data_IF_024969439983
#
_entry.id   IF_024969439983
#
_cell.length_a   1.000
_cell.length_b   1.000
_cell.length_c   1.000
_cell.angle_alpha   90.00
_cell.angle_beta   90.00
_cell.angle_gamma   90.00
#
_symmetry.space_group_name_H-M   'P 1'
#
loop_
_entity.id
_entity.type
_entity.pdbx_description
1 polymer ?
#
# COMPACT_ATOMS: atom_id res chain seq x y z
N UNK A 1 17.47 52.23 -24.00
CA UNK A 1 16.87 51.32 -23.16
C UNK A 1 15.07 51.74 -22.81
N UNK A 2 14.01 51.00 -23.64
CA UNK A 2 12.79 51.25 -24.37
C UNK A 2 12.32 51.03 -22.76
N UNK A 3 11.44 52.36 -22.54
CA UNK A 3 10.79 51.95 -21.12
C UNK A 3 9.34 51.33 -21.07
N UNK A 4 9.63 50.62 -22.08
CA UNK A 4 7.97 49.95 -22.93
C UNK A 4 8.19 48.60 -22.68
N UNK A 5 9.31 47.91 -22.56
CA UNK A 5 9.57 47.02 -22.42
C UNK A 5 9.89 46.52 -20.71
N UNK A 6 9.81 47.74 -19.90
CA UNK A 6 9.47 47.35 -18.66
C UNK A 6 7.50 46.70 -18.20
N UNK A 7 6.49 47.04 -18.68
CA UNK A 7 5.70 46.37 -18.32
C UNK A 7 5.47 45.06 -18.37
N UNK A 8 6.24 44.68 -20.03
CA UNK A 8 6.17 43.72 -20.34
C UNK A 8 6.75 42.75 -19.61
N UNK A 9 8.19 42.94 -19.29
CA UNK A 9 9.05 42.03 -18.27
C UNK A 9 7.77 41.49 -17.08
N UNK A 10 7.41 42.83 -16.41
CA UNK A 10 6.62 42.69 -15.03
C UNK A 10 5.09 42.06 -15.72
N UNK A 11 4.86 41.78 -16.16
CA UNK A 11 3.81 40.80 -16.75
C UNK A 11 4.06 39.76 -16.64
N UNK A 12 5.35 39.32 -17.30
CA UNK A 12 5.49 38.00 -17.84
C UNK A 12 6.38 37.22 -16.12
N UNK A 13 6.65 38.23 -15.37
CA UNK A 13 7.18 37.62 -13.79
C UNK A 13 5.59 37.21 -13.52
N UNK A 14 4.57 37.95 -13.52
CA UNK A 14 3.31 37.59 -12.71
C UNK A 14 2.85 36.19 -13.09
N UNK A 15 3.21 36.03 -14.01
CA UNK A 15 2.61 34.53 -14.74
C UNK A 15 3.48 33.43 -14.27
N UNK A 16 4.47 33.80 -13.90
CA UNK A 16 5.34 32.21 -14.03
C UNK A 16 5.09 32.02 -12.33
N UNK A 17 4.82 32.97 -11.35
CA UNK A 17 4.36 32.41 -9.91
C UNK A 17 2.87 31.84 -9.88
N UNK A 18 3.11 30.50 -10.63
CA UNK A 18 2.00 29.39 -10.26
C UNK A 18 2.96 28.94 -9.10
N UNK A 19 2.45 29.18 -7.64
CA UNK A 19 2.54 28.77 -6.44
C UNK A 19 2.19 26.81 -6.65
N UNK A 20 3.50 26.26 -6.96
CA UNK A 20 3.27 24.95 -6.70
C UNK A 20 2.66 25.00 -5.26
N UNK A 21 1.40 24.62 -4.83
CA UNK A 21 0.43 24.28 -3.93
C UNK A 21 0.88 23.07 -4.60
N UNK A 22 1.56 21.69 -3.46
CA UNK A 22 1.60 20.89 -3.80
C UNK A 22 0.14 20.52 -3.10
N UNK A 23 -0.45 20.52 -4.30
CA UNK A 23 -2.56 19.97 -4.39
C UNK A 23 -2.19 18.63 -4.10
N UNK A 24 -1.86 17.75 -3.29
CA UNK A 24 -2.15 16.34 -2.89
C UNK A 24 -3.41 16.84 -3.55
N UNK A 25 -3.99 15.61 -4.59
CA UNK A 25 -5.15 15.55 -5.51
C UNK A 25 -6.14 15.47 -4.08
N UNK A 26 -7.33 16.10 -4.76
CA UNK A 26 -8.37 16.26 -4.17
C UNK A 26 -9.09 14.66 -4.01
N UNK A 27 -8.73 13.77 -3.45
CA UNK A 27 -8.95 12.60 -4.14
C UNK A 27 -8.39 11.85 -2.20
N UNK A 28 -9.13 12.68 -1.51
CA UNK A 28 -8.95 11.90 0.38
C UNK A 28 -10.21 10.91 0.07
N UNK A 29 -10.19 10.10 -1.08
CA UNK A 29 -11.00 8.67 -1.28
C UNK A 29 -10.12 7.77 -0.34
N UNK A 30 -9.86 8.46 1.05
CA UNK A 30 -9.52 7.29 2.54
C UNK A 30 -10.24 6.12 1.59
N UNK A 31 -10.32 5.22 0.84
CA UNK A 31 -11.12 4.04 0.79
C UNK A 31 -10.04 2.84 1.20
N UNK A 32 -9.64 2.71 2.00
CA UNK A 32 -9.01 1.24 1.78
C UNK A 32 -9.04 0.25 0.65
N UNK A 33 -8.06 -0.28 0.27
CA UNK A 33 -8.44 -1.09 -0.69
C UNK A 33 -9.12 -1.96 -0.82
N UNK A 34 -9.52 -2.72 0.72
CA UNK A 34 -10.81 -3.83 0.97
C UNK A 34 -11.89 -2.69 1.51
N UNK A 35 -12.96 -2.72 0.72
CA UNK A 35 -14.27 -2.44 1.88
C UNK A 35 -14.34 -3.07 2.71
N UNK A 36 -14.58 -4.70 2.53
CA UNK A 36 -15.02 -5.58 3.07
C UNK A 36 -14.37 -6.71 3.43
N UNK A 37 -14.19 -7.23 4.29
CA UNK A 37 -13.30 -8.83 4.25
C UNK A 37 -14.15 -9.97 4.64
N UNK A 38 -13.93 -10.68 4.12
CA UNK A 38 -14.69 -12.32 4.07
C UNK A 38 -13.60 -13.08 5.58
N UNK A 39 -14.72 -13.72 5.90
CA UNK A 39 -14.17 -14.59 7.39
C UNK A 39 -13.67 -15.49 6.79
N UNK A 40 -14.44 -16.74 6.14
CA UNK A 40 -14.39 -17.90 5.82
C UNK A 40 -13.74 -17.98 4.12
N UNK A 41 -12.41 -17.82 4.24
CA UNK A 41 -12.09 -18.05 2.58
C UNK A 41 -11.23 -19.36 3.10
N UNK A 42 -11.48 -20.56 2.65
CA UNK A 42 -10.77 -21.57 2.55
C UNK A 42 -9.19 -21.48 1.88
N UNK A 43 -8.14 -22.21 2.56
CA UNK A 43 -6.93 -22.04 2.30
C UNK A 43 -6.54 -22.84 0.94
N UNK A 44 -7.51 -24.13 0.84
CA UNK A 44 -7.06 -24.94 -0.61
C UNK A 44 -7.56 -23.96 -2.29
N UNK A 45 -7.98 -23.09 -1.77
CA UNK A 45 -8.34 -22.27 -2.53
C UNK A 45 -7.20 -20.91 -3.17
N UNK A 46 -6.55 -20.60 -2.42
CA UNK A 46 -5.60 -19.71 -2.43
C UNK A 46 -4.36 -19.69 -2.96
N UNK A 47 -4.13 -19.31 -4.32
CA UNK A 47 -2.79 -19.04 -4.85
C UNK A 47 -1.85 -18.36 -4.44
N UNK A 48 -1.92 -17.24 -3.95
CA UNK A 48 -1.18 -16.04 -3.86
C UNK A 48 -1.51 -15.27 -2.41
N UNK A 49 -1.16 -14.56 -1.31
CA UNK A 49 -1.33 -14.04 -0.49
C UNK A 49 -0.74 -12.29 -0.57
N UNK A 50 -1.35 -11.53 -0.40
CA UNK A 50 -0.63 -10.10 -0.98
C UNK A 50 -1.36 -8.93 0.71
N UNK A 51 -0.11 -8.76 1.33
CA UNK A 51 0.30 -7.99 2.67
C UNK A 51 -0.02 -6.53 2.11
N UNK A 52 -1.13 -5.77 2.30
CA UNK A 52 -1.08 -4.49 2.00
C UNK A 52 -0.93 -3.79 3.27
N UNK A 53 -0.10 -2.74 3.61
CA UNK A 53 0.45 -1.68 5.21
C UNK A 53 0.22 -0.47 4.00
N UNK A 54 -0.99 0.27 4.11
CA UNK A 54 -1.58 1.57 3.78
C UNK A 54 -1.66 2.54 5.04
N UNK A 55 -0.73 3.73 5.32
CA UNK A 55 -1.05 5.07 6.07
C UNK A 55 -2.57 5.01 5.96
N UNK A 56 -2.71 5.67 7.09
CA UNK A 56 -4.21 5.53 7.28
C UNK A 56 -5.48 4.33 6.66
N UNK A 57 -4.93 3.12 6.94
CA UNK A 57 -5.75 1.86 6.90
C UNK A 57 -5.30 0.99 7.90
N UNK A 58 -6.40 -0.17 7.95
CA UNK A 58 -5.73 -1.25 9.20
C UNK A 58 -5.65 -1.85 7.96
N UNK A 59 -4.54 -3.15 8.61
CA UNK A 59 -3.39 -4.12 8.07
C UNK A 59 -4.90 -5.01 7.02
N UNK A 60 -4.16 -5.04 5.74
CA UNK A 60 -5.65 -5.72 5.00
C UNK A 60 -4.47 -6.52 4.23
N UNK A 61 -5.05 -7.93 3.85
CA UNK A 61 -4.75 -9.33 3.48
C UNK A 61 -5.76 -9.43 2.24
N UNK A 62 -4.98 -9.25 0.81
CA UNK A 62 -5.59 -9.73 -0.51
C UNK A 62 -5.18 -10.91 -0.63
N UNK A 63 -6.16 -12.53 -0.74
CA UNK A 63 -6.17 -13.34 -1.70
C UNK A 63 -6.37 -13.36 -2.71
N UNK A 64 -5.67 -14.24 -3.79
CA UNK A 64 -5.56 -14.02 -5.26
C UNK A 64 -5.97 -15.64 -4.94
N UNK A 65 -7.17 -16.17 -5.77
CA UNK A 65 -7.68 -17.41 -5.27
C UNK A 65 -7.53 -17.52 -6.94
N UNK A 66 -7.21 -19.16 -7.10
CA UNK A 66 -6.88 -20.09 -7.93
C UNK A 66 -8.18 -19.62 -9.04
N UNK A 67 -8.93 -19.69 -8.68
CA UNK A 67 -9.90 -18.80 -9.75
C UNK A 67 -9.70 -17.29 -10.26
N UNK A 68 -8.61 -16.87 -10.36
CA UNK A 68 -7.92 -15.40 -10.80
C UNK A 68 -8.68 -14.21 -9.96
N UNK A 69 -10.00 -14.74 -9.01
CA UNK A 69 -10.53 -13.76 -8.41
C UNK A 69 -9.70 -12.71 -7.28
N UNK A 70 -9.66 -12.11 -6.81
CA UNK A 70 -8.81 -11.21 -5.57
C UNK A 70 -9.74 -11.08 -4.54
N UNK A 71 -9.72 -11.57 -3.29
CA UNK A 71 -10.82 -11.07 -2.02
C UNK A 71 -9.86 -11.12 -0.96
N UNK A 72 -10.69 -9.77 -0.11
CA UNK A 72 -9.88 -9.30 1.53
C UNK A 72 -10.29 -10.27 2.18
N UNK A 73 -9.82 -10.71 2.99
CA UNK A 73 -9.34 -11.74 4.10
C UNK A 73 -9.24 -10.96 5.53
N UNK A 74 -10.04 -11.12 6.21
CA UNK A 74 -9.69 -10.87 7.75
C UNK A 74 -8.55 -11.47 8.69
N UNK A 75 -7.60 -10.51 8.79
CA UNK A 75 -6.01 -11.00 9.28
C UNK A 75 -6.55 -11.81 10.44
N UNK A 76 -7.61 -12.07 11.19
CA UNK A 76 -8.31 -12.32 12.57
C UNK A 76 -8.70 -13.83 12.24
N UNK A 77 -8.28 -14.30 11.16
CA UNK A 77 -9.01 -15.87 10.85
C UNK A 77 -8.18 -16.50 10.88
N UNK A 78 -8.70 -17.64 11.83
CA UNK A 78 -7.67 -18.72 12.82
C UNK A 78 -6.02 -19.42 11.49
N UNK A 79 -6.84 -19.43 10.20
CA UNK A 79 -5.96 -20.60 9.60
C UNK A 79 -5.06 -19.59 9.26
N UNK A 80 -5.27 -18.37 8.70
CA UNK A 80 -4.12 -17.25 8.44
C UNK A 80 -3.27 -16.82 9.90
N UNK A 81 -3.85 -16.50 10.82
CA UNK A 81 -2.82 -16.70 11.91
C UNK A 81 -2.33 -17.70 12.32
N UNK A 82 -2.49 -18.77 12.60
CA UNK A 82 -1.63 -19.84 12.16
C UNK A 82 -0.34 -20.18 11.21
N UNK A 83 -0.70 -19.57 9.81
CA UNK A 83 0.07 -19.92 8.39
C UNK A 83 1.28 -18.61 8.73
N UNK A 84 0.72 -17.40 9.13
CA UNK A 84 1.55 -16.51 9.45
C UNK A 84 2.64 -17.06 10.44
N UNK A 85 2.32 -17.41 11.79
CA UNK A 85 2.91 -17.94 13.13
C UNK A 85 3.88 -19.22 12.29
N UNK A 86 3.19 -20.40 12.04
CA UNK A 86 4.60 -21.38 11.33
C UNK A 86 5.42 -20.43 10.21
N UNK A 87 4.95 -19.71 9.88
CA UNK A 87 6.13 -18.98 8.52
C UNK A 87 7.15 -18.20 9.33
N UNK A 88 6.63 -16.97 10.29
CA UNK A 88 7.70 -16.56 11.16
C UNK A 88 9.15 -17.44 11.78
N UNK A 89 8.39 -18.49 12.35
CA UNK A 89 8.80 -19.84 13.23
C UNK A 89 10.28 -20.04 12.39
N UNK A 90 9.76 -20.30 10.72
CA UNK A 90 10.49 -21.17 9.87
C UNK A 90 11.97 -20.03 9.55
N UNK A 91 11.73 -19.07 9.59
CA UNK A 91 12.43 -17.88 9.62
C UNK A 91 13.40 -18.14 10.68
N UNK A 92 12.71 -17.66 11.82
CA UNK A 92 13.58 -17.26 13.19
C UNK A 92 14.42 -18.89 13.53
N UNK A 93 13.79 -20.16 13.06
CA UNK A 93 14.66 -21.39 12.91
C UNK A 93 15.47 -20.81 12.04
N UNK A 94 15.74 -20.54 10.64
CA UNK A 94 16.51 -20.15 9.79
C UNK A 94 18.16 -19.63 10.25
N UNK A 95 17.25 -18.48 10.93
CA UNK A 95 18.09 -17.68 11.25
C UNK A 95 18.76 -18.24 12.48
N UNK A 96 18.60 -18.87 13.77
CA UNK A 96 19.42 -19.49 14.54
C UNK A 96 20.40 -20.18 14.02
N UNK A 97 20.04 -21.56 12.93
CA UNK A 97 20.72 -22.02 12.33
C UNK A 97 21.99 -21.36 11.96
N UNK A 98 22.03 -20.21 11.28
CA UNK A 98 23.22 -19.79 10.63
C UNK A 98 23.72 -18.83 11.21
N UNK A 99 23.39 -18.75 12.47
CA UNK A 99 24.17 -17.67 13.34
C UNK A 99 24.96 -18.94 14.15
N UNK A 100 24.32 -20.33 14.28
CA UNK A 100 25.13 -20.83 14.86
C UNK A 100 26.73 -22.07 13.48
N UNK A 101 26.59 -21.47 12.48
CA UNK A 101 27.43 -21.97 11.76
C UNK A 101 28.92 -20.98 11.56
N UNK A 102 28.78 -20.01 12.37
CA UNK A 102 30.02 -19.17 12.56
C UNK A 102 30.56 -19.71 13.05
#
# INVERSE_FOLDING_TARGET
MDLKLLPLMLLLAITTHVPSSDAKPISLVERCRCRSTLNTVPQRTIKELKFLHTPNCPFQVIAKLKSNREVCINPETKWLQQYLKNAINKVKKSKRRNNNKI
#
